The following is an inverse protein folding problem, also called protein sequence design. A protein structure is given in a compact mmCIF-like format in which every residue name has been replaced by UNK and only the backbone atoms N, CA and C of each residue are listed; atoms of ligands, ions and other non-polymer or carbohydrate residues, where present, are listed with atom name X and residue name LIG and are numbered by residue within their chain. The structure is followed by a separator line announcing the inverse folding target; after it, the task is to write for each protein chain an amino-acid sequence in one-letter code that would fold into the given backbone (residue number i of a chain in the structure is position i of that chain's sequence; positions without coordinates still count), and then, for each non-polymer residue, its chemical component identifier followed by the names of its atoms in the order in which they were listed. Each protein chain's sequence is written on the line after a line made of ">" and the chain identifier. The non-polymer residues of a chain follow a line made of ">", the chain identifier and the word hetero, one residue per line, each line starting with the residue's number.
data_IF_219310030329
#
_entry.id   IF_219310030329
#
_cell.length_a   1.000
_cell.length_b   1.000
_cell.length_c   1.000
_cell.angle_alpha   90.00
_cell.angle_beta   90.00
_cell.angle_gamma   90.00
#
_symmetry.space_group_name_H-M   'P 1'
#
loop_
_entity.id
_entity.type
_entity.pdbx_description
1 polymer ?
#
# COMPACT_ATOMS: atom_id res chain seq x y z
N UNK A 1 1.11 -9.95 7.37
CA UNK A 1 2.13 -8.49 7.45
C UNK A 1 2.21 -8.12 6.20
N UNK A 2 1.73 -7.51 5.68
CA UNK A 2 1.38 -6.94 3.98
C UNK A 2 2.61 -5.64 3.58
N UNK A 3 3.41 -6.43 2.91
CA UNK A 3 4.82 -5.21 2.32
C UNK A 3 4.08 -4.76 0.48
N UNK A 4 3.92 -3.51 0.93
CA UNK A 4 3.36 -2.99 -0.19
C UNK A 4 5.22 -2.07 -0.83
N UNK A 5 5.48 -2.56 -2.19
CA UNK A 5 6.28 -2.43 -2.88
C UNK A 5 6.22 -0.64 -3.57
N UNK A 6 6.51 0.38 -3.97
CA UNK A 6 5.86 1.78 -4.46
C UNK A 6 7.49 1.80 -4.98
N UNK A 7 7.37 2.38 -6.39
CA UNK A 7 7.99 2.72 -6.99
C UNK A 7 8.04 3.97 -7.60
N UNK A 8 9.35 4.72 -7.73
CA UNK A 8 8.82 5.95 -8.72
C UNK A 8 8.19 6.61 -9.21
N UNK A 9 7.92 5.74 -10.16
CA UNK A 9 6.68 5.86 -11.27
C UNK A 9 5.43 4.73 -10.82
N UNK A 10 5.15 4.24 -10.14
CA UNK A 10 4.64 3.43 -9.64
C UNK A 10 2.95 3.91 -9.58
N UNK A 11 1.78 3.23 -9.43
CA UNK A 11 0.81 4.33 -8.75
C UNK A 11 -0.28 3.61 -7.93
N UNK A 12 0.80 2.81 -6.87
CA UNK A 12 0.53 2.39 -6.06
C UNK A 12 -0.79 2.89 -4.51
N UNK A 13 -0.71 4.06 -4.83
CA UNK A 13 -1.64 5.26 -4.03
C UNK A 13 -2.65 4.67 -3.85
N UNK A 14 -3.21 3.88 -4.86
CA UNK A 14 -4.74 3.29 -4.51
C UNK A 14 -4.32 2.12 -3.48
N UNK A 15 -3.53 1.36 -3.56
CA UNK A 15 -3.14 0.60 -2.92
C UNK A 15 -3.58 0.71 -1.75
N UNK A 16 -2.33 1.32 -1.31
CA UNK A 16 -2.63 2.57 0.39
C UNK A 16 -3.88 2.72 0.43
N UNK A 17 -4.91 3.25 -0.18
CA UNK A 17 -6.38 3.46 0.29
C UNK A 17 -7.24 2.25 0.52
N UNK A 18 -7.04 1.48 -0.20
CA UNK A 18 -8.14 0.15 -0.53
C UNK A 18 -7.14 -0.64 1.14
N UNK A 19 -5.79 -0.50 1.84
CA UNK A 19 -5.28 -1.05 2.29
C UNK A 19 -6.37 -0.35 4.03
N UNK A 20 -5.86 0.42 3.71
CA UNK A 20 -6.71 1.66 4.89
C UNK A 20 -8.13 1.43 5.18
N UNK A 21 -8.83 1.53 3.90
CA UNK A 21 -10.38 1.12 3.86
C UNK A 21 -10.66 -0.20 4.71
N UNK A 22 -9.93 -1.34 4.36
CA UNK A 22 -10.38 -3.02 4.87
C UNK A 22 -9.05 -2.98 6.48
N UNK A 23 -8.71 -1.52 6.95
CA UNK A 23 -8.40 -1.36 8.34
C UNK A 23 -7.34 -3.10 8.38
N UNK A 24 -6.05 -3.26 7.74
CA UNK A 24 -5.21 -4.11 7.83
C UNK A 24 -3.78 -3.61 7.47
N UNK A 25 -3.02 -3.94 8.77
CA UNK A 25 -1.80 -3.61 8.85
C UNK A 25 -0.75 -3.65 7.71
N UNK A 26 0.12 -2.81 7.10
CA UNK A 26 0.98 -3.10 6.03
C UNK A 26 2.15 -2.13 6.23
N UNK A 27 3.50 -2.54 5.26
CA UNK A 27 4.88 -1.27 5.52
C UNK A 27 4.76 -1.20 3.86
N UNK A 28 5.20 0.05 3.81
CA UNK A 28 5.82 0.13 2.44
C UNK A 28 7.27 0.15 1.97
N UNK A 29 7.62 -0.28 0.91
CA UNK A 29 8.92 -0.46 0.82
C UNK A 29 9.57 -0.02 -0.55
#
# INVERSE_FOLDING_TARGET
>A
MIVLHHLENSRSLRIVWLLEELGVDYEIR
#
